data_IF_867026859528
#
_entry.id   IF_867026859528
#
_cell.length_a   1.000
_cell.length_b   1.000
_cell.length_c   1.000
_cell.angle_alpha   90.00
_cell.angle_beta   90.00
_cell.angle_gamma   90.00
#
_symmetry.space_group_name_H-M   'P 1'
#
loop_
_entity.id
_entity.type
_entity.pdbx_description
1 polymer ?
#
# COMPACT_ATOMS: atom_id res chain seq x y z
N UNK A 1 7.57 12.37 20.34
CA UNK A 1 7.77 12.32 18.80
C UNK A 1 8.41 11.49 18.07
N UNK A 2 6.95 10.93 17.57
CA UNK A 2 7.57 9.32 16.97
C UNK A 2 8.75 10.27 15.33
N UNK A 3 9.50 9.74 15.88
CA UNK A 3 10.34 9.30 14.37
C UNK A 3 9.33 9.05 13.45
N UNK A 4 8.50 9.85 12.14
CA UNK A 4 8.50 9.40 11.40
C UNK A 4 9.32 8.51 10.43
N UNK A 5 9.28 7.52 10.45
CA UNK A 5 10.42 6.59 9.20
C UNK A 5 9.54 7.03 8.30
N UNK A 6 10.01 6.62 6.56
CA UNK A 6 9.66 7.25 5.60
C UNK A 6 8.69 5.90 5.00
N UNK A 7 8.63 4.71 6.41
CA UNK A 7 7.72 3.74 6.42
C UNK A 7 6.60 4.28 5.89
N UNK A 8 6.00 5.36 6.95
CA UNK A 8 4.45 5.66 7.01
C UNK A 8 4.63 7.38 6.42
N UNK A 9 3.93 7.88 5.43
CA UNK A 9 4.09 8.77 4.44
C UNK A 9 2.76 9.82 5.45
N UNK A 10 3.15 10.85 5.77
CA UNK A 10 2.47 12.04 6.05
C UNK A 10 1.51 12.54 5.39
N UNK A 11 0.27 13.07 5.72
CA UNK A 11 -0.51 14.05 5.16
C UNK A 11 0.15 15.61 5.93
N UNK A 12 1.26 15.88 6.49
CA UNK A 12 1.08 16.68 7.32
C UNK A 12 3.20 17.35 6.34
N UNK A 13 3.41 16.78 5.89
CA UNK A 13 4.96 16.51 5.30
C UNK A 13 4.64 17.29 3.78
N UNK A 14 4.69 18.48 3.14
CA UNK A 14 3.81 18.83 2.20
C UNK A 14 5.07 17.85 0.60
N UNK A 15 6.34 17.84 1.14
CA UNK A 15 7.20 17.28 0.22
C UNK A 15 6.31 15.53 -0.16
N UNK A 16 5.69 14.54 0.77
CA UNK A 16 5.09 13.64 0.60
C UNK A 16 4.07 13.76 -0.15
N UNK A 17 3.44 15.13 -0.71
CA UNK A 17 1.88 14.90 -0.79
C UNK A 17 1.84 14.07 -2.13
N UNK A 18 2.62 13.96 -3.47
CA UNK A 18 2.19 12.94 -4.31
C UNK A 18 2.18 11.14 -3.71
N UNK A 19 2.85 10.69 -2.74
CA UNK A 19 3.11 9.42 -2.33
C UNK A 19 1.65 9.15 -1.36
N UNK A 20 1.31 10.53 -0.53
CA UNK A 20 0.20 10.60 0.18
C UNK A 20 -1.15 10.66 -0.77
N UNK A 21 -1.34 10.99 -1.87
CA UNK A 21 -2.67 11.13 -2.66
C UNK A 21 -2.71 9.64 -3.45
N UNK A 22 -1.33 8.65 -3.94
CA UNK A 22 -1.38 7.40 -4.50
C UNK A 22 -1.57 6.53 -3.74
N UNK A 23 -1.32 6.99 -2.32
CA UNK A 23 -1.45 6.05 -1.30
C UNK A 23 -3.36 6.19 -1.10
N UNK A 24 -4.25 7.10 -1.25
CA UNK A 24 -5.41 7.49 -0.90
C UNK A 24 -5.92 7.14 -1.90
N UNK A 25 -5.35 7.07 -2.78
CA UNK A 25 -6.42 6.77 -3.94
C UNK A 25 -6.63 4.85 -4.36
N UNK A 26 -6.09 4.31 -3.83
CA UNK A 26 -6.34 3.35 -3.58
C UNK A 26 -7.87 3.23 -3.11
N UNK A 27 -7.98 3.41 -1.72
CA UNK A 27 -9.30 3.63 -1.20
C UNK A 27 -10.51 4.20 -2.35
N UNK A 28 -9.93 5.30 -2.43
CA UNK A 28 -11.30 5.84 -3.60
C UNK A 28 -11.26 4.53 -4.91
N UNK A 29 -10.71 4.22 -5.60
CA UNK A 29 -10.58 3.32 -6.49
C UNK A 29 -10.98 1.83 -6.07
N UNK A 30 -11.26 1.49 -4.91
CA UNK A 30 -11.54 0.42 -4.88
C UNK A 30 -12.66 0.50 -3.98
N UNK A 31 -13.49 1.68 -3.54
CA UNK A 31 -15.01 1.86 -3.26
C UNK A 31 -15.68 1.64 -3.26
N UNK A 32 -15.79 1.16 -5.05
CA UNK A 32 -17.08 0.47 -5.49
C UNK A 32 -17.24 -1.29 -5.26
N UNK A 33 -15.69 -1.53 -4.86
CA UNK A 33 -15.84 -3.50 -5.02
C UNK A 33 -15.87 -3.45 -3.09
N UNK A 34 -16.21 -2.46 -2.25
CA UNK A 34 -16.22 -2.41 -1.29
C UNK A 34 -17.64 -2.45 -0.60
N UNK A 35 -17.92 -3.48 -0.05
CA UNK A 35 -19.56 -3.66 0.62
C UNK A 35 -19.43 -4.77 1.82
N UNK A 36 -20.69 -4.85 2.62
CA UNK A 36 -20.73 -6.05 3.83
C UNK A 36 -19.82 -5.66 4.94
N UNK A 37 -19.85 -6.83 6.11
CA UNK A 37 -18.47 -6.08 6.99
C UNK A 37 -17.10 -6.52 6.59
N UNK A 38 -16.41 -5.62 6.54
CA UNK A 38 -15.26 -5.28 5.92
C UNK A 38 -14.12 -5.36 6.80
N UNK A 39 -12.89 -5.79 6.96
CA UNK A 39 -11.56 -5.77 7.32
C UNK A 39 -10.90 -5.37 6.94
N UNK A 40 -10.03 -4.30 7.40
CA UNK A 40 -8.47 -3.70 6.43
C UNK A 40 -7.74 -4.04 7.39
N UNK A 41 -6.42 -4.64 6.94
CA UNK A 41 -5.24 -5.11 7.45
C UNK A 41 -4.28 -4.09 6.85
N UNK A 42 -3.57 -3.52 8.08
CA UNK A 42 -2.85 -2.53 7.67
C UNK A 42 -3.06 -1.33 7.47
N UNK A 43 -3.96 -0.82 8.76
CA UNK A 43 -4.54 0.54 8.51
C UNK A 43 -3.82 1.49 8.32
N UNK A 44 -2.80 1.82 9.36
CA UNK A 44 -1.47 2.66 9.29
C UNK A 44 -2.55 3.80 10.15
N UNK A 45 -1.91 5.08 10.00
CA UNK A 45 -2.75 6.44 10.84
C UNK A 45 -4.17 6.64 10.17
N UNK A 46 -4.87 5.33 9.39
CA UNK A 46 -6.42 5.34 8.96
C UNK A 46 -6.75 6.38 8.06
N UNK A 47 -5.59 6.70 6.95
CA UNK A 47 -5.67 7.33 5.96
C UNK A 47 -7.09 7.17 5.03
N UNK A 48 -7.87 6.20 4.38
CA UNK A 48 -8.65 5.67 4.07
C UNK A 48 -10.21 5.97 4.14
N UNK A 49 -9.94 5.06 6.15
CA UNK A 49 -11.07 5.18 6.92
C UNK A 49 -12.39 5.78 6.31
N UNK A 50 -12.38 6.99 6.09
CA UNK A 50 -13.68 7.62 5.56
C UNK A 50 -14.54 7.05 4.49
N UNK A 51 -13.33 6.86 3.66
CA UNK A 51 -14.13 6.33 2.21
C UNK A 51 -14.39 5.45 2.24
N UNK A 52 -14.26 4.09 3.23
CA UNK A 52 -14.49 2.42 3.47
C UNK A 52 -15.96 2.64 4.60
N UNK A 53 -15.77 3.62 5.77
CA UNK A 53 -17.10 3.41 6.27
C UNK A 53 -18.46 4.01 5.54
N UNK A 54 -18.24 5.02 4.52
CA UNK A 54 -19.42 4.91 3.96
C UNK A 54 -19.77 4.34 2.98
N UNK A 55 -19.41 2.86 2.79
CA UNK A 55 -19.71 1.49 2.18
C UNK A 55 -19.80 0.65 2.77
N UNK A 56 -18.92 0.37 3.98
CA UNK A 56 -18.84 -0.61 5.00
C UNK A 56 -20.75 -0.95 6.22
N UNK A 57 -21.00 -2.07 6.32
CA UNK A 57 -22.26 -2.62 7.09
C UNK A 57 -21.36 -2.23 8.32
N UNK A 58 -20.13 -2.80 8.80
CA UNK A 58 -19.21 -2.91 9.82
C UNK A 58 -18.27 -2.44 9.34
N UNK A 59 -16.99 -2.09 10.28
CA UNK A 59 -15.79 -2.14 9.81
C UNK A 59 -14.48 -2.43 10.85
N UNK A 60 -13.82 -3.68 10.74
CA UNK A 60 -12.45 -3.59 11.84
C UNK A 60 -11.40 -3.48 10.86
N UNK A 61 -10.10 -2.83 11.52
CA UNK A 61 -8.85 -2.71 10.72
C UNK A 61 -8.02 -3.03 12.12
N UNK A 62 -6.78 -3.85 11.62
CA UNK A 62 -5.84 -3.95 12.16
C UNK A 62 -4.71 -3.50 11.93
N UNK A 63 -3.97 -3.59 12.68
CA UNK A 63 -2.57 -2.85 12.61
C UNK A 63 -1.29 -3.21 13.98
N UNK A 64 -0.36 -3.21 13.60
CA UNK A 64 1.14 -4.12 14.19
C UNK A 64 1.17 -2.35 15.15
N UNK A 65 0.92 -1.19 15.06
CA UNK A 65 1.64 0.28 14.99
C UNK A 65 0.26 0.73 16.61
N UNK A 66 0.63 0.36 17.42
CA UNK A 66 -0.29 0.16 18.87
C UNK A 66 -0.68 1.65 18.96
N UNK A 67 -0.03 2.40 18.88
CA UNK A 67 0.12 4.00 19.01
C UNK A 67 -1.06 4.60 17.62
N UNK A 68 -1.08 4.00 16.64
CA UNK A 68 -1.87 4.19 15.42
C UNK A 68 -3.07 3.43 15.89
N UNK A 69 -3.29 2.47 16.30
CA UNK A 69 -4.34 2.01 16.59
C UNK A 69 -5.12 2.25 17.79
N UNK A 70 -4.65 2.76 18.65
CA UNK A 70 -5.49 3.23 19.80
C UNK A 70 -5.47 4.94 19.55
N UNK A 71 -5.47 5.78 18.93
CA UNK A 71 -5.40 6.87 18.09
C UNK A 71 -6.86 6.81 17.34
N UNK A 72 -6.83 5.34 16.70
CA UNK A 72 -8.34 5.85 15.82
C UNK A 72 -9.14 4.81 16.33
N UNK A 73 -8.93 4.29 17.10
CA UNK A 73 -9.87 3.62 18.25
C UNK A 73 -10.64 4.53 18.96
N UNK A 74 -9.90 5.60 19.67
CA UNK A 74 -10.86 7.10 20.25
C UNK A 74 -11.08 7.88 19.34
N UNK A 75 -10.83 8.32 17.57
CA UNK A 75 -11.30 8.65 17.08
C UNK A 75 -12.84 8.16 16.16
N UNK A 76 -12.97 7.01 16.26
CA UNK A 76 -13.59 6.07 15.87
C UNK A 76 -14.33 5.17 16.60
N UNK A 77 -15.37 5.61 17.32
CA UNK A 77 -15.33 4.50 18.54
C UNK A 77 -16.39 3.63 18.69
N UNK A 78 -17.32 3.86 17.78
CA UNK A 78 -18.05 2.62 16.88
C UNK A 78 -17.41 1.74 15.78
N UNK A 79 -16.36 1.40 15.54
CA UNK A 79 -15.54 0.49 14.83
C UNK A 79 -14.31 -0.11 15.98
N UNK A 80 -14.15 -1.32 15.28
CA UNK A 80 -12.75 -2.40 15.44
C UNK A 80 -11.51 -1.87 15.29
N UNK A 81 -10.89 -1.82 16.30
CA UNK A 81 -9.43 -1.55 15.69
C UNK A 81 -8.67 -2.33 16.96
N UNK A 82 -7.75 -3.11 16.39
CA UNK A 82 -6.92 -3.86 17.07
C UNK A 82 -5.70 -4.12 16.80
N UNK A 83 -4.94 -4.00 17.74
CA UNK A 83 -3.10 -4.08 17.81
C UNK A 83 -3.02 -5.35 17.75
N UNK A 84 -2.53 -5.65 16.32
CA UNK A 84 -2.11 -7.30 16.44
C UNK A 84 -0.90 -7.05 15.03
N UNK A 85 -0.24 -8.52 15.03
CA UNK A 85 0.51 -8.98 14.09
C UNK A 85 -0.03 -9.58 13.54
N UNK A 86 -0.04 -10.00 11.83
CA UNK A 86 -0.52 -10.85 11.19
C UNK A 86 0.58 -10.90 10.46
N UNK A 87 0.44 -12.12 8.87
CA UNK A 87 0.30 -13.51 9.63
C UNK A 87 0.40 -14.13 10.58
N UNK A 88 0.17 -15.19 11.58
CA UNK A 88 -1.19 -16.20 11.56
C UNK A 88 -2.13 -14.90 11.77
N UNK A 89 -3.56 -15.41 11.64
CA UNK A 89 -4.93 -14.20 11.95
C UNK A 89 -5.67 -15.25 13.24
N UNK A 90 -5.72 -15.90 13.71
CA UNK A 90 -6.17 -17.02 14.62
C UNK A 90 -7.18 -16.60 15.69
N UNK A 91 -7.21 -15.52 15.45
CA UNK A 91 -7.85 -14.62 16.37
C UNK A 91 -9.12 -13.87 15.58
N UNK A 92 -9.26 -14.10 14.57
CA UNK A 92 -10.49 -13.53 13.49
C UNK A 92 -11.17 -15.21 12.98
N UNK A 93 -12.60 -15.42 13.15
CA UNK A 93 -13.25 -16.53 12.86
C UNK A 93 -13.21 -16.42 11.46
N UNK A 94 -13.63 -17.90 11.05
CA UNK A 94 -13.63 -18.23 9.31
C UNK A 94 -14.80 -17.29 8.75
N UNK A 95 -14.68 -16.92 7.77
CA UNK A 95 -16.10 -16.59 7.06
C UNK A 95 -16.84 -15.23 7.54
N UNK A 96 -16.23 -14.76 8.53
CA UNK A 96 -16.43 -13.42 9.21
C UNK A 96 -17.00 -12.33 8.91
N UNK A 97 -16.02 -11.66 7.58
CA UNK A 97 -15.91 -10.74 6.37
C UNK A 97 -16.76 -11.13 4.98
N UNK A 98 -17.56 -9.88 4.48
CA UNK A 98 -17.75 -9.78 3.04
C UNK A 98 -16.42 -9.56 2.25
N UNK A 99 -15.82 -8.33 2.74
CA UNK A 99 -14.70 -7.68 2.09
C UNK A 99 -13.76 -7.21 2.88
N UNK A 100 -12.37 -7.52 2.46
CA UNK A 100 -11.03 -7.26 2.73
C UNK A 100 -10.42 -6.59 2.43
N UNK A 101 -9.74 -5.54 2.65
CA UNK A 101 -8.85 -4.68 1.94
C UNK A 101 -7.47 -4.48 2.75
N UNK A 102 -6.37 -4.51 1.66
CA UNK A 102 -4.78 -4.71 2.22
C UNK A 102 -4.03 -3.23 0.92
N UNK A 103 -3.84 -2.14 1.96
CA UNK A 103 -2.85 -1.24 0.64
C UNK A 103 -1.73 -1.15 1.00
N UNK A 104 -0.65 -1.62 0.23
CA UNK A 104 0.66 -1.61 0.70
C UNK A 104 1.14 -2.17 1.80
N UNK A 105 0.84 -3.15 2.30
CA UNK A 105 1.01 -4.42 3.09
C UNK A 105 1.85 -5.51 2.68
N UNK A 106 1.10 -6.33 1.51
CA UNK A 106 2.02 -7.62 1.56
C UNK A 106 3.16 -7.53 0.80
N UNK A 107 4.38 -6.59 1.06
CA UNK A 107 5.42 -6.09 0.04
C UNK A 107 6.07 -6.35 1.66
N UNK A 108 5.59 -6.27 2.83
CA UNK A 108 6.37 -6.07 4.31
C UNK A 108 5.84 -7.54 5.08
N UNK A 109 5.36 -8.59 4.12
CA UNK A 109 4.89 -9.92 4.88
C UNK A 109 6.15 -10.61 4.58
N UNK A 110 6.47 -11.34 5.78
CA UNK A 110 7.50 -12.20 5.09
C UNK A 110 6.84 -14.22 4.65
N UNK A 111 5.74 -14.43 5.30
CA UNK A 111 5.19 -15.24 4.52
C UNK A 111 3.82 -14.94 3.98
N UNK A 112 3.90 -14.25 2.45
CA UNK A 112 3.14 -13.98 1.95
C UNK A 112 2.01 -15.29 1.00
N UNK A 113 2.67 -16.13 1.37
CA UNK A 113 1.48 -17.25 0.97
C UNK A 113 0.51 -17.80 2.84
N UNK A 114 0.84 -17.92 3.37
CA UNK A 114 -0.18 -17.77 4.58
C UNK A 114 -0.94 -16.59 4.65
N UNK A 115 -0.15 -15.24 4.41
CA UNK A 115 -1.20 -14.18 4.60
C UNK A 115 -2.67 -14.45 3.36
N UNK A 116 -1.94 -14.85 2.20
CA UNK A 116 -3.34 -15.15 1.15
C UNK A 116 -4.31 -16.09 1.36
N UNK A 117 -3.69 -16.82 2.37
CA UNK A 117 -4.53 -18.08 2.83
C UNK A 117 -5.36 -17.51 4.22
N UNK A 118 -5.04 -17.23 4.68
CA UNK A 118 -5.77 -16.76 5.98
C UNK A 118 -6.52 -15.70 5.27
N UNK A 119 -5.90 -14.59 4.09
CA UNK A 119 -7.49 -13.75 3.68
C UNK A 119 -8.70 -14.60 3.27
N UNK A 120 -8.17 -15.43 2.41
CA UNK A 120 -9.01 -16.47 1.75
C UNK A 120 -9.98 -17.15 3.20
N UNK A 121 -9.50 -17.72 4.09
CA UNK A 121 -10.44 -18.82 5.05
C UNK A 121 -11.55 -17.64 5.69
N UNK A 122 -11.02 -16.43 6.01
CA UNK A 122 -11.89 -15.04 6.66
C UNK A 122 -12.85 -14.82 5.76
N UNK A 123 -12.68 -14.71 4.68
CA UNK A 123 -13.67 -14.63 3.75
C UNK A 123 -14.45 -15.18 3.51
N UNK A 124 -15.79 -14.65 4.04
CA UNK A 124 -17.47 -15.41 3.53
C UNK A 124 -17.26 -16.10 2.17
N UNK A 125 -18.18 -17.00 2.08
CA UNK A 125 -18.06 -17.58 0.32
C UNK A 125 -18.91 -16.25 -0.34
N UNK A 126 -18.34 -16.02 -1.52
CA UNK A 126 -19.30 -14.92 -2.40
C UNK A 126 -18.33 -13.85 -2.20
N UNK A 127 -17.23 -13.75 -1.19
CA UNK A 127 -16.75 -12.48 -0.69
C UNK A 127 -15.45 -12.40 -1.36
N UNK A 128 -14.94 -10.87 -1.11
CA UNK A 128 -13.84 -10.39 -2.32
C UNK A 128 -12.66 -10.18 -1.30
N UNK A 129 -11.10 -9.87 -1.70
CA UNK A 129 -10.42 -8.71 -1.52
C UNK A 129 -9.90 -8.09 -2.06
N UNK A 130 -9.04 -6.81 -2.23
CA UNK A 130 -8.79 -6.18 -2.94
C UNK A 130 -7.28 -5.64 -1.79
N UNK A 131 -6.67 -5.94 -2.80
CA UNK A 131 -4.93 -5.73 -2.24
C UNK A 131 -4.18 -4.68 -3.53
N UNK A 132 -3.04 -3.16 -2.85
CA UNK A 132 -2.14 -2.89 -3.86
C UNK A 132 -1.19 -3.20 -3.37
N UNK A 133 -0.34 -3.19 -3.42
CA UNK A 133 1.19 -3.04 -3.63
C UNK A 133 2.25 -2.56 -4.89
N UNK A 134 2.97 -2.27 -4.39
CA UNK A 134 4.24 -1.76 -5.91
C UNK A 134 4.39 -2.54 -6.61
N UNK A 135 4.12 -1.88 -7.81
CA UNK A 135 4.97 -2.54 -9.10
C UNK A 135 6.51 -2.63 -9.06
N UNK A 136 7.35 -3.58 -8.83
CA UNK A 136 8.23 -3.65 -9.05
C UNK A 136 8.97 -3.19 -10.19
N UNK A 137 8.37 -2.87 -11.54
CA UNK A 137 8.72 -2.82 -13.01
C UNK A 137 8.75 -1.26 -12.97
N UNK A 138 8.09 -0.26 -11.66
CA UNK A 138 8.46 1.01 -11.62
C UNK A 138 9.29 1.55 -10.46
N UNK A 139 10.05 0.74 -9.69
CA UNK A 139 9.94 0.79 -8.26
C UNK A 139 11.83 1.10 -8.87
N UNK A 140 12.22 2.57 -8.56
CA UNK A 140 13.35 3.39 -8.87
C UNK A 140 14.66 3.01 -7.94
N UNK A 141 14.65 2.38 -6.43
CA UNK A 141 15.73 2.17 -5.76
C UNK A 141 14.89 1.34 -4.54
N UNK A 142 15.70 -0.18 -4.43
CA UNK A 142 15.36 -0.74 -3.25
C UNK A 142 14.99 -0.05 -1.82
N UNK A 143 13.61 -0.44 -1.75
CA UNK A 143 13.15 -0.77 -0.35
C UNK A 143 13.69 -1.26 0.68
N UNK A 144 14.06 -0.92 1.84
CA UNK A 144 14.89 -1.64 2.55
C UNK A 144 13.42 -2.06 3.75
N UNK A 145 12.65 -1.45 3.88
CA UNK A 145 11.65 -1.97 4.58
C UNK A 145 10.46 -3.08 3.97
N UNK A 146 10.62 -3.30 2.39
CA UNK A 146 10.53 -4.24 2.03
C UNK A 146 10.58 -5.67 1.85
N UNK A 147 10.38 -6.86 2.21
CA UNK A 147 10.42 -8.28 1.80
C UNK A 147 10.76 -8.28 0.43
N UNK A 148 9.25 -7.61 -0.13
CA UNK A 148 9.27 -8.34 -1.42
C UNK A 148 8.26 -7.25 -2.07
N UNK A 149 9.25 -7.48 -3.17
CA UNK A 149 7.84 -6.61 -4.65
C UNK A 149 7.47 -7.51 -5.49
N UNK A 150 6.51 -7.55 -6.25
CA UNK A 150 5.48 -8.29 -7.79
C UNK A 150 5.64 -7.62 -8.51
N UNK A 151 5.57 -8.55 -9.55
CA UNK A 151 5.46 -8.49 -10.97
C UNK A 151 3.84 -9.10 -10.56
N UNK A 152 3.04 -8.42 -11.49
CA UNK A 152 1.37 -9.30 -12.13
C UNK A 152 1.57 -10.48 -11.91
N UNK A 153 2.43 -11.12 -12.85
CA UNK A 153 2.39 -12.79 -13.33
C UNK A 153 2.49 -13.52 -11.55
N UNK A 154 3.60 -12.81 -10.95
CA UNK A 154 3.92 -13.27 -9.29
C UNK A 154 2.98 -13.06 -8.88
N UNK A 155 2.14 -12.35 -8.58
CA UNK A 155 1.38 -11.69 -7.58
C UNK A 155 -0.24 -12.72 -8.32
N UNK A 156 -0.46 -12.98 -9.40
CA UNK A 156 -1.57 -13.83 -9.89
C UNK A 156 -0.87 -15.22 -9.37
N UNK A 157 0.54 -15.83 -9.66
CA UNK A 157 -0.09 -17.09 -9.69
C UNK A 157 0.20 -17.49 -7.99
N UNK A 158 0.57 -16.17 -7.57
CA UNK A 158 0.88 -17.18 -5.66
C UNK A 158 -0.97 -16.66 -5.21
N UNK A 159 -1.75 -16.02 -5.34
CA UNK A 159 -2.98 -15.70 -5.73
C UNK A 159 -3.83 -16.89 -5.68
N UNK A 160 -3.86 -17.31 -6.84
CA UNK A 160 -4.16 -18.10 -7.54
C UNK A 160 -4.27 -19.65 -7.00
N UNK A 161 -3.38 -19.61 -6.26
CA UNK A 161 -3.28 -20.89 -5.24
C UNK A 161 -4.34 -21.45 -4.17
N UNK A 162 -4.92 -19.86 -4.00
CA UNK A 162 -6.82 -19.98 -2.95
C UNK A 162 -7.71 -19.44 -3.62
N UNK A 163 -7.48 -18.61 -4.70
CA UNK A 163 -8.52 -18.08 -5.24
C UNK A 163 -8.96 -18.67 -6.48
N UNK A 164 -9.90 -18.81 -7.01
CA UNK A 164 -10.40 -19.42 -8.43
C UNK A 164 -10.45 -18.19 -9.14
N UNK A 165 -10.85 -17.11 -8.38
CA UNK A 165 -11.25 -15.90 -9.28
C UNK A 165 -10.13 -14.80 -9.12
N UNK A 166 -8.84 -14.46 -9.93
CA UNK A 166 -7.86 -13.42 -9.57
C UNK A 166 -7.88 -12.64 -10.97
N UNK A 167 -8.35 -11.07 -10.36
CA UNK A 167 -8.20 -9.97 -11.67
C UNK A 167 -7.11 -9.02 -10.82
N UNK A 168 -6.03 -8.75 -11.65
CA UNK A 168 -4.97 -7.89 -11.45
C UNK A 168 -5.37 -6.40 -12.73
N UNK A 169 -5.21 -5.59 -11.89
CA UNK A 169 -5.15 -3.86 -12.74
C UNK A 169 -4.32 -3.49 -11.89
N UNK A 170 -4.03 -2.05 -12.31
CA UNK A 170 -3.10 -1.17 -11.97
C UNK A 170 -3.45 0.03 -11.25
N UNK A 171 -2.61 0.71 -10.49
CA UNK A 171 -2.77 2.44 -10.60
C UNK A 171 -1.69 2.93 -11.40
N UNK A 172 -2.46 3.33 -12.15
CA UNK A 172 -1.56 4.81 -13.33
C UNK A 172 -1.59 6.46 -12.73
N UNK A 173 -0.91 7.38 -13.46
CA UNK A 173 -1.35 8.50 -13.26
C UNK A 173 -1.75 8.95 -14.30
N UNK A 174 -2.57 10.18 -14.31
CA UNK A 174 -2.45 11.39 -15.69
C UNK A 174 -0.82 11.47 -15.77
N UNK A 175 -1.16 12.46 -16.70
CA UNK A 175 0.43 13.16 -17.14
C UNK A 175 1.10 14.17 -15.84
N UNK A 176 0.10 14.92 -15.11
CA UNK A 176 0.65 15.61 -13.77
C UNK A 176 1.79 14.23 -13.24
N UNK A 177 1.02 13.15 -12.69
CA UNK A 177 1.87 11.90 -12.01
C UNK A 177 3.00 11.28 -12.43
N UNK A 178 2.41 11.58 -13.79
CA UNK A 178 3.41 10.37 -14.56
C UNK A 178 5.13 11.88 -14.95
N UNK A 179 4.39 13.01 -15.27
CA UNK A 179 5.49 14.37 -15.10
C UNK A 179 6.34 14.03 -13.59
N UNK A 180 6.10 14.27 -12.92
CA UNK A 180 6.18 13.75 -11.35
C UNK A 180 7.44 12.64 -11.15
N UNK A 181 6.94 11.37 -11.84
CA UNK A 181 7.91 10.19 -11.72
C UNK A 181 8.42 10.12 -12.68
N UNK A 182 8.60 10.96 -13.26
CA UNK A 182 10.07 11.07 -14.29
C UNK A 182 11.10 12.46 -13.85
N UNK A 183 10.50 13.10 -13.21
CA UNK A 183 11.30 13.93 -12.49
C UNK A 183 12.11 13.07 -11.36
N UNK A 184 11.50 12.39 -10.78
CA UNK A 184 11.94 11.52 -9.89
C UNK A 184 12.90 10.51 -10.33
N UNK A 185 12.44 10.13 -11.19
CA UNK A 185 14.00 8.73 -12.00
C UNK A 185 14.96 9.33 -12.47
N UNK A 186 14.67 10.89 -13.01
CA UNK A 186 15.75 11.86 -12.82
C UNK A 186 16.55 12.39 -11.75
N UNK A 187 16.00 12.40 -10.53
CA UNK A 187 16.59 12.66 -9.45
C UNK A 187 17.09 11.83 -9.09
N UNK A 188 16.69 10.27 -9.05
CA UNK A 188 17.05 8.96 -8.49
C UNK A 188 18.26 8.92 -9.28
N UNK A 189 18.38 8.84 -10.35
CA UNK A 189 19.57 8.39 -11.41
C UNK A 189 20.38 9.02 -11.09
N UNK A 190 20.82 10.28 -10.92
CA UNK A 190 21.61 11.35 -10.08
C UNK A 190 22.47 10.84 -9.46
N UNK A 191 21.51 10.50 -8.16
CA UNK A 191 22.22 9.79 -6.69
C UNK A 191 22.52 8.50 -7.31
N UNK A 192 22.39 7.51 -8.09
CA UNK A 192 23.04 6.16 -8.16
C UNK A 192 23.88 6.18 -8.90
N UNK A 193 24.03 7.05 -9.74
CA UNK A 193 25.79 7.30 -10.48
C UNK A 193 27.01 7.62 -9.26
N UNK A 194 26.49 8.34 -8.00
CA UNK A 194 27.32 8.57 -7.57
C UNK A 194 27.49 7.54 -6.61
N UNK A 195 26.59 6.08 -6.46
CA UNK A 195 26.82 5.20 -5.98
C UNK A 195 28.00 4.32 -6.82
N UNK A 196 29.19 4.41 -6.67
CA UNK A 196 30.21 3.76 -7.50
C UNK A 196 30.11 2.31 -6.74
N UNK A 197 29.82 2.21 -5.26
CA UNK A 197 30.19 0.70 -4.55
C UNK A 197 28.70 0.13 -4.62
N UNK A 198 27.82 0.34 -5.28
CA UNK A 198 26.69 -0.24 -5.34
C UNK A 198 26.31 -0.65 -4.13
N UNK A 199 26.06 0.03 -2.82
CA UNK A 199 25.49 0.14 -1.52
C UNK A 199 24.22 -0.10 -1.65
N UNK A 200 23.09 -0.10 -2.32
CA UNK A 200 21.91 -0.36 -2.44
C UNK A 200 21.81 -1.83 -2.67
N UNK A 201 22.85 -2.64 -3.12
CA UNK A 201 22.76 -3.73 -3.74
C UNK A 201 23.56 -5.05 -2.69
N UNK A 202 24.25 -4.02 -1.75
CA UNK A 202 25.16 -4.77 -0.87
C UNK A 202 25.12 -5.15 0.70
N UNK A 203 24.35 -4.06 1.33
CA UNK A 203 24.07 -3.63 2.22
C UNK A 203 22.89 -4.24 3.08
N UNK A 204 22.94 -4.47 4.26
CA UNK A 204 21.77 -5.54 4.68
C UNK A 204 21.15 -4.24 5.20
N UNK A 205 19.47 -4.65 5.11
CA UNK A 205 18.65 -3.93 5.15
C UNK A 205 18.02 -2.64 6.38
N UNK A 206 19.09 -3.56 7.51
CA UNK A 206 19.06 -2.90 8.81
C UNK A 206 19.71 -1.78 8.95
N UNK A 207 21.38 -1.77 8.10
CA UNK A 207 22.47 -1.01 7.73
C UNK A 207 22.07 0.57 6.81
N UNK A 208 21.21 -0.53 5.53
CA UNK A 208 20.90 0.61 4.44
C UNK A 208 19.37 1.42 5.21
N UNK A 209 18.59 1.14 6.00
CA UNK A 209 17.86 2.09 6.47
C UNK A 209 17.92 3.48 6.51
N UNK A 210 18.72 3.89 7.26
CA UNK A 210 19.13 4.88 7.69
C UNK A 210 19.40 6.10 6.41
N UNK A 211 20.40 5.21 5.45
CA UNK A 211 21.44 6.22 4.32
C UNK A 211 19.55 6.31 3.42
N UNK A 212 18.38 5.39 2.83
CA UNK A 212 18.25 5.55 2.66
C UNK A 212 16.51 6.57 2.53
N UNK A 213 16.51 6.70 4.24
CA UNK A 213 15.56 7.77 4.50
C UNK A 213 16.48 8.79 4.34
N UNK A 214 17.12 9.25 5.05
CA UNK A 214 17.74 10.42 4.47
C UNK A 214 18.20 10.86 3.13
N UNK A 215 18.34 9.88 2.17
CA UNK A 215 18.69 10.07 0.91
C UNK A 215 16.83 10.20 -0.10
N UNK A 216 15.97 9.25 1.04
CA UNK A 216 14.75 9.57 -0.04
C UNK A 216 13.95 11.06 0.71
N UNK A 217 14.12 11.53 2.28
CA UNK A 217 13.35 12.88 2.40
C UNK A 217 14.49 13.99 1.34
N UNK A 218 15.87 13.97 1.30
CA UNK A 218 16.19 14.94 0.95
C UNK A 218 15.57 14.86 -0.83
N UNK A 219 15.87 13.80 -1.13
CA UNK A 219 14.93 13.75 -2.82
C UNK A 219 13.62 13.87 -2.82
N UNK A 220 12.63 13.64 -1.93
CA UNK A 220 11.60 14.48 -1.72
C UNK A 220 11.43 16.03 -1.65
N UNK A 221 12.05 16.72 -0.76
CA UNK A 221 12.41 18.26 -0.51
C UNK A 221 12.88 18.82 -1.59
N UNK A 222 14.10 18.00 -2.13
CA UNK A 222 14.59 18.77 -3.71
C UNK A 222 13.42 18.96 -4.69
N UNK A 223 12.64 17.61 -5.05
CA UNK A 223 11.51 17.48 -6.13
C UNK A 223 10.72 18.69 -5.51
N UNK A 224 10.28 18.67 -4.33
CA UNK A 224 9.15 19.95 -3.98
C UNK A 224 9.04 21.40 -4.41
N UNK A 225 11.06 21.65 -3.88
CA UNK A 225 11.74 22.76 -3.81
C UNK A 225 11.77 23.37 -5.65
N UNK A 226 12.16 22.33 -6.45
CA UNK A 226 12.32 22.24 -8.13
C UNK A 226 11.05 22.54 -9.10
N UNK A 227 9.47 21.76 -8.11
CA UNK A 227 8.43 21.64 -8.62
C UNK A 227 7.00 21.87 -8.26
N UNK A 228 7.34 22.71 -7.14
CA UNK A 228 6.27 23.18 -5.90
C UNK A 228 4.98 23.03 -6.75
N UNK A 229 4.57 23.90 -7.56
CA UNK A 229 3.76 24.11 -8.32
C UNK A 229 2.87 22.36 -8.71
N UNK A 230 3.63 21.42 -9.59
CA UNK A 230 3.53 20.31 -9.95
C UNK A 230 3.12 19.02 -8.40
N UNK A 231 4.31 19.12 -7.42
CA UNK A 231 4.32 18.61 -6.25
C UNK A 231 3.09 18.95 -5.78
N UNK A 232 2.21 20.28 -5.43
CA UNK A 232 1.37 20.68 -4.54
C UNK A 232 -0.04 20.18 -5.24
N UNK A 233 -0.12 20.25 -6.58
CA UNK A 233 -1.18 20.33 -7.57
C UNK A 233 -1.94 18.93 -7.23
N UNK A 234 -0.74 17.30 -6.96
CA UNK A 234 -1.59 16.33 -7.32
C UNK A 234 -2.45 16.13 -6.00
N UNK A 235 -3.17 15.44 -6.66
CA UNK A 235 -3.93 14.99 -5.75
C UNK A 235 -4.41 13.46 -5.96
N UNK A 236 -5.64 12.60 -5.25
CA UNK A 236 -5.78 11.48 -5.19
C UNK A 236 -6.65 10.84 -6.41
N UNK A 237 -7.39 12.16 -6.81
CA UNK A 237 -8.13 12.25 -8.70
C UNK A 237 -7.16 12.10 -9.87
N UNK A 238 -5.73 12.43 -9.58
CA UNK A 238 -5.05 12.11 -10.95
C UNK A 238 -4.51 11.07 -10.85
N UNK A 239 -4.38 9.82 -9.92
CA UNK A 239 -4.89 8.31 -10.08
C UNK A 239 -5.79 7.76 -10.34
N UNK A 240 -5.65 6.79 -11.23
CA UNK A 240 -6.42 6.33 -12.14
C UNK A 240 -6.25 4.49 -12.39
N UNK A 241 -7.47 4.08 -12.00
CA UNK A 241 -7.01 2.12 -12.10
C UNK A 241 -7.29 2.20 -13.80
N UNK A 242 -6.75 1.35 -13.86
CA UNK A 242 -5.97 1.25 -15.42
C UNK A 242 -6.39 -0.66 -15.80
N UNK A 243 -6.21 -1.19 -16.68
CA UNK A 243 -5.76 -2.13 -17.00
C UNK A 243 -4.51 -2.91 -16.96
N UNK A 244 -4.16 -4.30 -16.26
CA UNK A 244 -2.27 -4.89 -16.42
C UNK A 244 -1.74 -3.74 -17.56
N UNK A 245 -0.55 -3.51 -16.81
CA UNK A 245 0.02 -2.72 -17.65
C UNK A 245 1.62 -2.68 -16.97
N UNK A 246 2.82 -3.06 -17.35
CA UNK A 246 3.98 -3.20 -16.73
C UNK A 246 4.55 -1.63 -16.30
N UNK A 247 3.95 -0.75 -16.73
CA UNK A 247 3.93 1.03 -16.36
C UNK A 247 3.39 1.65 -15.83
N UNK A 248 2.47 0.36 -14.90
CA UNK A 248 1.43 1.11 -14.19
C UNK A 248 2.26 1.02 -12.32
N UNK A 249 2.15 2.05 -11.55
CA UNK A 249 2.65 2.69 -10.69
C UNK A 249 2.61 1.32 -9.74
N UNK A 250 1.56 1.28 -9.26
CA UNK A 250 1.11 0.01 -8.44
C UNK A 250 0.10 -1.04 -8.86
N UNK A 251 0.48 -2.46 -8.17
CA UNK A 251 -0.30 -3.50 -9.13
C UNK A 251 -2.09 -3.70 -7.76
N UNK A 252 -3.02 -3.59 -8.69
CA UNK A 252 -4.01 -3.62 -7.65
C UNK A 252 -5.12 -5.09 -8.25
N UNK A 253 -5.10 -5.70 -7.38
CA UNK A 253 -5.63 -7.47 -7.12
C UNK A 253 -6.55 -7.17 -6.59
N UNK A 254 -7.60 -7.79 -7.51
CA UNK A 254 -9.23 -8.49 -7.26
C UNK A 254 -9.13 -10.12 -6.91
N UNK A 255 -9.51 -10.57 -5.05
CA UNK A 255 -9.55 -11.66 -5.61
C UNK A 255 -10.97 -11.93 -4.91
N UNK A 256 -11.61 -12.93 -5.66
CA UNK A 256 -12.82 -13.26 -5.51
C UNK A 256 -12.83 -14.41 -4.60
N UNK A 257 -13.71 -15.47 -3.49
CA UNK A 257 -14.00 -16.47 -3.22
C UNK A 257 -15.34 -16.99 -3.59
N UNK A 258 -15.59 -18.32 -4.01
CA UNK A 258 -16.61 -18.85 -4.96
C UNK A 258 -17.79 -18.45 -3.77
N UNK A 259 -19.18 -18.24 -4.02
CA UNK A 259 -20.49 -18.45 -3.46
C UNK A 259 -20.72 -20.26 -2.81
N UNK A 260 -20.21 -21.08 -3.50
CA UNK A 260 -19.94 -22.75 -2.51
C UNK A 260 -19.31 -23.10 -1.56
#
# INVERSE_FOLDING_TARGET
MSIFTTEITSDRIPSDNPLHHRLLSAYYLAKNYIDGDVLELGCGEGRGIDVILRKSKTFTAIDKIKDAVDALSAKYPKHNFLSKLFPPMGYIEDKSFDTIISFQVIEHIEDDDLFLNEIFRILRPGGKAIITTPNIKMTLTRNPWHIREYTSKELIDLSSKYFPNVEIKGISGNTKVIDYYNNNVKSVQKFKRLDFLNLEKHLPNFIYKIPYELLNRFNRNNLKNDNDKLVSSISYKDYLLANDNPNNLDLFLILKKDKN
#
